data_IF_722259159021
#
_entry.id   IF_722259159021
#
_cell.length_a   1.000
_cell.length_b   1.000
_cell.length_c   1.000
_cell.angle_alpha   90.00
_cell.angle_beta   90.00
_cell.angle_gamma   90.00
#
_symmetry.space_group_name_H-M   'P 1'
#
loop_
_entity.id
_entity.type
_entity.pdbx_description
1 polymer ?
#
# COMPACT_ATOMS: atom_id res chain seq x y z
N UNK A 1 13.70 9.03 19.04
CA UNK A 1 12.87 8.30 18.72
C UNK A 1 13.42 7.13 17.54
N UNK A 2 13.81 7.84 16.21
CA UNK A 2 14.53 6.71 15.53
C UNK A 2 15.83 6.35 15.77
N UNK A 3 16.68 6.74 16.48
CA UNK A 3 18.11 6.21 17.33
C UNK A 3 17.69 5.65 18.47
N UNK A 4 16.50 5.07 18.66
CA UNK A 4 16.05 3.65 19.60
C UNK A 4 15.31 2.78 19.25
N UNK A 5 14.76 3.06 18.00
CA UNK A 5 14.66 1.77 16.97
C UNK A 5 15.59 0.62 16.38
N UNK A 6 16.86 1.65 16.00
CA UNK A 6 18.07 1.47 15.42
C UNK A 6 18.58 0.85 16.50
N UNK A 7 18.58 0.91 17.99
CA UNK A 7 19.05 0.41 18.82
C UNK A 7 18.74 -0.81 19.05
N UNK A 8 17.79 -1.22 19.47
CA UNK A 8 16.81 -2.54 19.08
C UNK A 8 16.80 -3.70 18.16
N UNK A 9 16.67 -2.98 16.84
CA UNK A 9 17.16 -3.19 15.15
C UNK A 9 18.85 -4.72 15.61
N UNK A 10 19.73 -3.80 16.55
CA UNK A 10 20.66 -4.07 16.62
C UNK A 10 21.02 -5.52 18.02
N UNK A 11 19.73 -5.54 18.50
CA UNK A 11 20.00 -6.47 19.80
C UNK A 11 19.22 -8.40 19.43
N UNK A 12 18.45 -7.73 17.86
CA UNK A 12 17.73 -9.08 17.49
C UNK A 12 16.45 -8.94 17.90
N UNK A 13 15.75 -8.52 18.78
CA UNK A 13 14.44 -8.22 19.36
C UNK A 13 13.67 -7.86 18.18
N UNK A 14 13.44 -8.27 17.01
CA UNK A 14 12.33 -8.37 16.04
C UNK A 14 10.81 -7.92 16.39
N UNK A 15 10.51 -8.39 17.86
CA UNK A 15 9.00 -8.56 17.92
C UNK A 15 9.10 -7.18 18.56
N UNK A 16 9.93 -6.86 19.50
CA UNK A 16 10.09 -5.62 20.01
C UNK A 16 9.97 -4.48 19.10
N UNK A 17 10.79 -4.83 18.32
CA UNK A 17 10.78 -3.54 16.85
C UNK A 17 9.30 -3.25 16.21
N UNK A 18 8.60 -4.84 15.60
CA UNK A 18 7.66 -4.44 15.55
C UNK A 18 5.94 -4.01 16.53
N UNK A 19 6.47 -4.30 17.96
CA UNK A 19 5.36 -3.33 18.44
C UNK A 19 5.49 -2.10 18.90
N UNK A 20 7.03 -1.73 18.51
CA UNK A 20 7.11 -0.23 18.40
C UNK A 20 6.89 0.47 17.15
N UNK A 21 6.92 -0.30 15.97
CA UNK A 21 6.14 0.35 14.93
C UNK A 21 4.52 0.50 14.88
N UNK A 22 3.97 -0.64 16.00
CA UNK A 22 2.49 -0.76 15.59
C UNK A 22 2.30 0.53 17.07
N UNK A 23 3.12 0.65 17.77
CA UNK A 23 2.33 1.91 19.30
C UNK A 23 2.47 3.34 18.25
N UNK A 24 4.01 3.09 16.90
CA UNK A 24 3.85 4.51 16.30
C UNK A 24 3.00 5.10 15.53
N UNK A 25 2.30 3.82 14.99
CA UNK A 25 1.32 3.84 13.90
C UNK A 25 0.23 3.97 14.69
N UNK A 26 0.21 3.91 16.07
CA UNK A 26 -0.94 4.40 16.58
C UNK A 26 -1.14 5.63 16.79
N UNK A 27 -0.11 6.12 16.83
CA UNK A 27 0.27 7.72 17.42
C UNK A 27 0.63 8.69 15.86
N UNK A 28 0.94 8.44 14.88
CA UNK A 28 1.74 8.97 13.43
C UNK A 28 0.94 7.87 12.52
N UNK A 29 0.41 8.23 11.81
CA UNK A 29 -0.32 7.05 10.43
C UNK A 29 0.18 7.93 9.03
N UNK A 30 1.64 8.31 9.41
CA UNK A 30 2.56 9.04 8.08
C UNK A 30 2.83 7.59 6.97
N UNK A 31 2.69 7.84 5.60
CA UNK A 31 2.96 7.56 5.35
C UNK A 31 4.46 6.23 4.94
N UNK A 32 5.43 7.62 5.42
CA UNK A 32 6.79 7.53 5.75
C UNK A 32 6.86 6.49 7.03
N UNK A 33 5.99 6.05 7.69
CA UNK A 33 6.01 5.40 8.74
C UNK A 33 5.74 4.11 8.82
N UNK A 34 4.69 4.04 7.63
CA UNK A 34 4.41 2.72 6.84
C UNK A 34 5.53 1.97 6.32
N UNK A 35 6.00 2.86 5.42
CA UNK A 35 7.43 2.38 4.19
C UNK A 35 8.42 2.22 5.06
N UNK A 36 8.72 2.55 6.12
CA UNK A 36 10.13 2.44 7.02
C UNK A 36 9.21 1.03 7.94
N UNK A 37 8.46 0.40 8.01
CA UNK A 37 8.04 -0.48 8.75
C UNK A 37 8.04 -2.27 7.80
N UNK A 38 7.59 -1.83 6.62
CA UNK A 38 7.86 -2.88 5.23
C UNK A 38 9.15 -2.59 5.37
N UNK A 39 9.98 -1.94 4.79
CA UNK A 39 11.58 -1.90 4.88
C UNK A 39 12.21 -2.58 6.31
N UNK A 40 11.45 -2.20 6.98
CA UNK A 40 12.45 -2.88 8.43
C UNK A 40 11.88 -4.81 7.99
N UNK A 41 10.61 -5.11 8.13
CA UNK A 41 10.23 -6.22 8.01
C UNK A 41 10.71 -7.30 6.53
N UNK A 42 11.63 -6.08 5.70
CA UNK A 42 12.34 -6.96 4.51
C UNK A 42 13.67 -7.13 4.90
N UNK A 43 14.06 -6.32 5.88
CA UNK A 43 15.62 -6.41 6.78
C UNK A 43 15.68 -7.40 7.96
N UNK A 44 14.68 -7.62 8.62
CA UNK A 44 14.62 -7.91 9.80
C UNK A 44 14.69 -9.61 9.22
N UNK A 45 14.58 -10.06 8.37
CA UNK A 45 14.06 -11.22 7.94
C UNK A 45 15.59 -11.53 7.03
N UNK A 46 16.87 -11.05 6.94
CA UNK A 46 17.81 -11.63 6.29
C UNK A 46 18.65 -11.29 7.43
N UNK A 47 18.60 -11.18 9.14
CA UNK A 47 19.70 -10.92 9.72
C UNK A 47 19.83 -12.11 10.63
N UNK A 48 19.60 -13.09 9.99
CA UNK A 48 20.31 -14.44 11.15
C UNK A 48 21.62 -15.11 10.22
N UNK A 49 22.53 -14.15 9.74
CA UNK A 49 23.57 -14.29 9.19
C UNK A 49 24.15 -12.79 8.69
N UNK A 50 24.74 -11.91 10.15
CA UNK A 50 25.58 -11.23 10.00
C UNK A 50 27.15 -11.69 10.17
N UNK A 51 27.50 -11.64 8.73
CA UNK A 51 29.11 -11.71 8.32
C UNK A 51 29.03 -12.26 6.65
N UNK A 52 28.79 -11.71 6.04
CA UNK A 52 28.95 -11.99 4.08
C UNK A 52 28.28 -10.86 3.42
N UNK A 53 28.74 -10.69 2.25
CA UNK A 53 28.52 -9.59 1.28
C UNK A 53 26.80 -9.35 0.08
N UNK A 54 26.50 -8.11 0.41
CA UNK A 54 24.65 -8.06 0.20
C UNK A 54 24.62 -9.27 -1.07
N UNK A 55 25.23 -9.61 -2.16
CA UNK A 55 25.05 -10.47 -2.76
C UNK A 55 25.03 -12.10 -2.27
N UNK A 56 26.04 -11.93 -1.16
CA UNK A 56 25.85 -13.59 -1.06
C UNK A 56 24.76 -14.00 0.08
N UNK A 57 24.37 -12.55 0.95
CA UNK A 57 23.21 -12.73 1.64
C UNK A 57 22.01 -13.02 1.06
N UNK A 58 21.23 -12.27 0.11
CA UNK A 58 20.42 -12.53 -1.41
C UNK A 58 20.41 -14.04 -1.30
N UNK A 59 21.74 -15.01 -1.63
CA UNK A 59 22.01 -16.16 -2.24
C UNK A 59 21.35 -16.94 -0.98
N UNK A 60 22.01 -17.01 0.29
CA UNK A 60 21.84 -17.61 1.58
C UNK A 60 20.46 -17.36 2.15
N UNK A 61 19.43 -16.84 1.66
CA UNK A 61 18.26 -15.97 2.63
C UNK A 61 17.56 -17.25 0.92
N UNK A 62 17.04 -16.68 0.08
CA UNK A 62 16.49 -17.78 -0.77
C UNK A 62 17.10 -19.16 -1.13
N UNK A 63 18.01 -19.95 -0.44
CA UNK A 63 18.73 -21.24 -0.63
C UNK A 63 18.28 -21.44 0.82
N UNK A 64 18.10 -21.43 2.30
CA UNK A 64 17.39 -20.92 3.55
C UNK A 64 16.11 -21.52 3.24
N UNK A 65 15.24 -20.08 2.22
CA UNK A 65 13.51 -20.19 2.09
C UNK A 65 13.48 -21.80 1.07
N UNK A 66 14.38 -21.56 0.35
CA UNK A 66 14.26 -22.96 -0.62
C UNK A 66 14.56 -24.21 0.22
N UNK A 67 15.44 -24.69 1.57
CA UNK A 67 15.54 -25.71 1.93
C UNK A 67 14.12 -25.45 3.24
N UNK A 68 13.20 -24.65 3.66
CA UNK A 68 11.73 -24.78 4.13
C UNK A 68 10.84 -25.44 3.28
N UNK A 69 10.55 -26.22 4.00
CA UNK A 69 9.26 -27.13 3.36
C UNK A 69 8.21 -26.24 2.98
N UNK A 70 8.19 -24.90 3.33
CA UNK A 70 7.36 -23.59 2.44
C UNK A 70 7.73 -23.10 1.59
N UNK A 71 7.22 -22.46 0.94
CA UNK A 71 8.13 -21.92 -0.29
C UNK A 71 8.50 -21.15 0.07
N UNK A 72 9.34 -20.42 -0.49
CA UNK A 72 10.47 -19.51 0.20
C UNK A 72 10.02 -18.55 0.19
N UNK A 73 8.80 -18.44 -1.29
CA UNK A 73 8.35 -16.78 -1.50
C UNK A 73 7.59 -16.42 -0.58
N UNK A 74 6.37 -18.06 0.25
CA UNK A 74 5.93 -17.26 1.74
C UNK A 74 6.55 -17.15 2.77
N UNK A 75 7.66 -17.21 2.92
CA UNK A 75 8.57 -16.76 3.96
C UNK A 75 8.17 -15.33 4.25
N UNK A 76 9.31 -15.17 2.99
CA UNK A 76 9.60 -13.41 2.83
C UNK A 76 9.01 -12.51 2.38
N UNK A 77 7.58 -12.55 1.97
CA UNK A 77 6.31 -11.84 1.61
C UNK A 77 5.03 -11.64 2.16
N UNK A 78 4.86 -12.62 3.23
CA UNK A 78 3.53 -12.46 3.65
C UNK A 78 3.69 -11.34 5.00
N UNK A 79 4.96 -11.22 5.85
CA UNK A 79 4.99 -10.17 6.58
C UNK A 79 4.68 -9.01 5.80
N UNK A 80 5.78 -8.18 4.73
CA UNK A 80 5.58 -7.03 4.07
C UNK A 80 4.80 -7.15 3.16
N UNK A 81 3.62 -7.81 2.56
CA UNK A 81 2.66 -7.68 2.23
C UNK A 81 1.65 -7.75 3.05
N UNK A 82 1.73 -7.91 4.11
CA UNK A 82 0.73 -7.43 5.31
C UNK A 82 0.96 -6.28 5.79
N UNK A 83 1.81 -5.78 5.70
CA UNK A 83 2.21 -4.45 6.44
C UNK A 83 1.67 -3.42 5.47
N UNK A 84 2.23 -3.71 3.81
CA UNK A 84 1.19 -2.73 2.65
C UNK A 84 0.06 -3.09 2.63
N UNK A 85 -0.98 -4.36 2.53
CA UNK A 85 -2.26 -4.69 2.79
C UNK A 85 -3.16 -3.63 4.16
N UNK A 86 -2.17 -3.61 5.06
CA UNK A 86 -3.17 -2.76 6.43
C UNK A 86 -2.86 -1.48 6.19
N UNK A 87 -1.87 -0.91 5.43
CA UNK A 87 -1.20 0.56 5.06
C UNK A 87 -2.60 0.93 4.06
N UNK A 88 -2.78 0.22 3.03
CA UNK A 88 -3.67 0.37 1.83
C UNK A 88 -5.32 0.52 2.66
N UNK A 89 -5.68 -0.48 3.45
CA UNK A 89 -7.09 -0.20 4.15
C UNK A 89 -7.16 1.19 5.00
N UNK A 90 -5.85 1.37 6.13
CA UNK A 90 -6.00 2.90 6.22
C UNK A 90 -5.89 3.60 5.52
N UNK A 91 -5.22 3.57 4.68
CA UNK A 91 -5.61 4.92 3.31
C UNK A 91 -6.96 4.84 2.84
N UNK A 92 -7.49 3.79 2.43
CA UNK A 92 -8.92 3.18 2.32
C UNK A 92 -9.73 4.21 3.13
N UNK A 93 -9.93 3.45 4.29
CA UNK A 93 -11.15 3.36 5.37
C UNK A 93 -10.66 4.71 6.18
N UNK A 94 -9.88 5.45 6.45
CA UNK A 94 -9.76 6.44 7.31
C UNK A 94 -9.15 7.78 7.11
N UNK A 95 -8.45 7.30 5.93
CA UNK A 95 -7.98 8.75 5.14
C UNK A 95 -7.85 8.72 3.36
N UNK A 96 -9.14 8.93 3.22
CA UNK A 96 -9.90 8.26 1.88
C UNK A 96 -9.79 9.67 0.77
N UNK A 97 -9.29 10.90 1.80
CA UNK A 97 -8.60 12.04 0.35
C UNK A 97 -7.55 12.06 0.38
N UNK A 98 -6.55 11.15 1.25
CA UNK A 98 -4.90 11.29 0.78
C UNK A 98 -4.93 10.08 -0.34
N UNK A 99 -5.37 10.32 -1.35
CA UNK A 99 -4.91 9.30 -2.76
C UNK A 99 -3.99 9.39 -3.10
N UNK A 100 -2.78 10.75 -2.96
CA UNK A 100 -1.65 10.95 -3.52
C UNK A 100 -0.63 9.11 -2.49
N UNK A 101 -0.84 10.05 -1.40
CA UNK A 101 0.13 9.19 -0.62
C UNK A 101 -0.07 8.03 -0.45
N UNK A 102 -1.84 6.95 -0.37
CA UNK A 102 -1.79 5.63 -1.82
C UNK A 102 -1.64 5.75 -2.30
N UNK A 103 -1.38 5.99 -3.57
CA UNK A 103 -0.43 5.89 -4.68
C UNK A 103 1.10 5.62 -4.60
N UNK A 104 1.94 6.40 -3.85
CA UNK A 104 2.99 6.25 -3.27
C UNK A 104 3.53 5.07 -2.87
N UNK A 105 2.31 4.17 -1.97
CA UNK A 105 2.43 3.15 -0.85
C UNK A 105 2.49 2.29 -2.23
N UNK A 106 1.64 2.14 -3.05
CA UNK A 106 1.48 0.85 -4.26
C UNK A 106 2.58 0.96 -5.04
N UNK A 107 3.17 2.59 -5.24
CA UNK A 107 4.21 2.48 -5.79
C UNK A 107 5.92 1.80 -5.25
N UNK A 108 6.06 2.35 -4.05
CA UNK A 108 6.71 1.46 -3.20
C UNK A 108 6.58 0.03 -2.99
N UNK A 109 5.48 -0.30 -3.08
CA UNK A 109 5.46 -1.91 -3.20
C UNK A 109 5.74 -2.40 -4.31
N UNK A 110 5.25 -1.97 -5.14
CA UNK A 110 6.03 -2.70 -6.74
C UNK A 110 7.32 -2.21 -6.86
N UNK A 111 7.95 -1.48 -6.27
CA UNK A 111 9.55 -1.54 -6.82
C UNK A 111 10.09 -2.50 -5.77
N UNK A 112 9.63 -2.52 -4.30
CA UNK A 112 10.16 -3.75 -3.53
C UNK A 112 9.61 -5.13 -3.83
N UNK A 113 8.56 -5.43 -4.83
CA UNK A 113 8.60 -6.46 -5.57
C UNK A 113 9.49 -6.29 -6.85
N UNK A 114 9.68 -5.51 -7.21
CA UNK A 114 10.51 -5.88 -8.70
C UNK A 114 12.34 -5.79 -7.76
N UNK A 115 12.76 -5.40 -6.74
CA UNK A 115 13.74 -5.53 -5.85
C UNK A 115 14.08 -7.43 -5.59
N UNK A 116 13.09 -8.59 -5.50
CA UNK A 116 12.91 -9.74 -5.21
C UNK A 116 13.28 -10.57 -6.71
N UNK A 117 13.01 -9.95 -7.86
CA UNK A 117 12.81 -10.36 -8.70
C UNK A 117 12.21 -11.49 -9.25
N UNK A 118 12.17 -13.02 -9.75
CA UNK A 118 11.67 -13.82 -10.08
C UNK A 118 10.38 -14.33 -8.75
N UNK A 119 11.14 -13.58 -7.55
CA UNK A 119 10.53 -14.42 -6.48
C UNK A 119 9.47 -13.64 -5.95
N UNK A 120 8.97 -12.61 -6.34
CA UNK A 120 8.18 -11.05 -6.10
C UNK A 120 7.31 -11.30 -7.21
N UNK A 121 5.67 -10.60 -6.56
CA UNK A 121 4.53 -10.99 -7.83
C UNK A 121 4.20 -9.66 -7.79
N UNK A 122 5.20 -9.12 -8.76
CA UNK A 122 4.74 -7.63 -9.31
C UNK A 122 3.43 -7.44 -10.02
N UNK A 123 2.77 -8.63 -10.54
CA UNK A 123 1.29 -8.41 -11.03
C UNK A 123 0.24 -7.72 -10.36
N UNK A 124 -0.11 -8.89 -8.92
CA UNK A 124 -0.71 -8.37 -7.74
C UNK A 124 -0.69 -7.08 -8.06
N UNK A 125 0.50 -6.29 -7.43
CA UNK A 125 0.78 -5.05 -7.23
C UNK A 125 0.23 -4.04 -8.77
N UNK A 126 0.40 -4.25 -9.48
CA UNK A 126 0.34 -3.47 -11.07
C UNK A 126 -1.28 -3.17 -10.87
N UNK A 127 -2.28 -4.54 -10.42
CA UNK A 127 -3.42 -4.51 -10.82
C UNK A 127 -4.35 -3.44 -9.99
N UNK A 128 -3.64 -3.15 -8.97
CA UNK A 128 -3.87 -2.28 -8.16
C UNK A 128 -3.66 -0.80 -8.15
N UNK A 129 -2.83 -0.50 -8.73
CA UNK A 129 -1.78 1.10 -9.75
C UNK A 129 -3.10 1.73 -9.65
N UNK A 130 -3.38 3.10 -9.56
CA UNK A 130 -4.69 3.73 -9.77
C UNK A 130 -3.92 4.80 -11.36
N UNK A 131 -4.92 5.04 -11.21
CA UNK A 131 -4.78 6.19 -13.02
C UNK A 131 -4.29 7.68 -12.31
N UNK A 132 -3.87 8.50 -12.91
CA UNK A 132 -3.50 9.65 -12.97
C UNK A 132 -4.68 10.44 -13.62
N UNK A 133 -5.49 11.24 -12.96
CA UNK A 133 -6.45 12.17 -13.97
C UNK A 133 -6.08 13.48 -13.34
N UNK A 134 -6.35 14.47 -14.62
CA UNK A 134 -6.38 15.77 -14.43
C UNK A 134 -7.71 16.65 -14.54
N UNK A 135 -8.19 17.08 -13.15
CA UNK A 135 -9.39 17.73 -12.82
C UNK A 135 -9.44 18.80 -12.71
N UNK A 136 -10.48 19.64 -13.04
CA UNK A 136 -10.34 21.08 -12.79
C UNK A 136 -11.51 21.07 -11.99
N UNK A 137 -11.38 21.88 -10.69
CA UNK A 137 -12.25 22.30 -9.19
C UNK A 137 -12.26 24.06 -9.54
N UNK A 138 -13.97 24.35 -8.99
CA UNK A 138 -13.99 26.16 -8.98
C UNK A 138 -13.81 26.05 -7.37
N UNK A 139 -12.78 27.44 -7.24
CA UNK A 139 -12.37 27.46 -5.75
C UNK A 139 -13.16 29.01 -5.81
N UNK A 140 -14.09 29.07 -4.84
CA UNK A 140 -14.31 30.71 -3.96
C UNK A 140 -13.24 31.33 -3.94
N UNK A 141 -13.26 32.95 -4.43
CA UNK A 141 -12.22 33.66 -4.33
C UNK A 141 -12.89 34.80 -3.35
N UNK A 142 -11.70 35.28 -2.06
CA UNK A 142 -12.35 36.30 -1.22
C UNK A 142 -13.24 37.41 -2.03
N UNK A 143 -12.75 37.39 -3.28
CA UNK A 143 -13.77 38.75 -3.80
C UNK A 143 -15.35 38.11 -4.74
N UNK A 144 -15.43 36.93 -4.24
CA UNK A 144 -16.83 36.39 -4.38
C UNK A 144 -16.42 35.94 -5.75
N UNK A 145 -15.51 36.11 -7.17
CA UNK A 145 -15.22 35.52 -7.80
C UNK A 145 -14.72 34.14 -7.83
N UNK A 146 -14.78 33.38 -9.01
CA UNK A 146 -14.71 32.01 -9.19
C UNK A 146 -13.60 31.34 -9.84
N UNK A 147 -12.80 31.09 -9.04
CA UNK A 147 -11.32 30.57 -9.76
C UNK A 147 -11.15 29.22 -10.36
N UNK A 148 -11.21 29.15 -11.61
CA UNK A 148 -10.85 27.33 -12.14
C UNK A 148 -9.57 27.03 -11.44
N UNK A 149 -9.16 26.23 -10.83
CA UNK A 149 -7.60 25.66 -10.05
C UNK A 149 -8.03 23.96 -11.17
N UNK A 150 -6.75 23.68 -11.54
CA UNK A 150 -6.55 22.26 -12.20
C UNK A 150 -5.88 21.63 -11.20
N UNK A 151 -6.24 20.26 -10.90
CA UNK A 151 -5.46 19.62 -9.51
C UNK A 151 -5.41 17.76 -9.94
N UNK A 152 -4.38 17.31 -9.71
CA UNK A 152 -4.44 15.87 -10.12
C UNK A 152 -4.81 14.98 -8.88
N UNK A 153 -6.20 14.26 -9.60
CA UNK A 153 -6.84 13.09 -8.67
C UNK A 153 -6.35 11.82 -9.18
N UNK A 154 -6.97 10.63 -8.39
CA UNK A 154 -6.16 9.65 -8.79
C UNK A 154 -7.61 8.32 -8.43
N UNK A 155 -7.51 7.97 -9.39
CA UNK A 155 -8.54 6.78 -9.43
C UNK A 155 -8.16 5.28 -9.43
N UNK A 156 -8.22 4.66 -8.96
CA UNK A 156 -7.94 3.22 -8.18
C UNK A 156 -8.83 2.49 -8.99
N UNK A 157 -8.71 1.30 -9.29
CA UNK A 157 -9.61 0.19 -9.87
C UNK A 157 -10.36 -0.25 -9.33
N UNK A 158 -10.59 -0.24 -8.03
CA UNK A 158 -11.70 -0.78 -6.83
C UNK A 158 -12.57 0.19 -6.62
N UNK A 159 -12.57 1.59 -7.26
CA UNK A 159 -13.44 2.33 -7.71
C UNK A 159 -14.14 2.17 -8.43
N UNK A 160 -13.40 2.47 -9.61
CA UNK A 160 -14.16 2.47 -11.15
C UNK A 160 -14.96 1.27 -10.90
N UNK A 161 -15.07 0.05 -9.84
CA UNK A 161 -15.75 -0.85 -9.97
C UNK A 161 -17.14 -0.98 -9.51
N UNK A 162 -16.97 -0.15 -8.74
CA UNK A 162 -18.14 0.50 -7.41
C UNK A 162 -18.97 1.11 -8.55
N UNK A 163 -18.31 2.68 -8.57
CA UNK A 163 -19.33 3.62 -9.91
C UNK A 163 -19.93 2.66 -11.04
N UNK A 164 -19.50 1.72 -11.96
CA UNK A 164 -20.63 0.78 -12.53
C UNK A 164 -21.69 0.10 -12.04
N UNK A 165 -21.24 0.01 -10.93
CA UNK A 165 -22.59 -0.94 -10.43
C UNK A 165 -23.92 -0.21 -9.77
N UNK A 166 -22.51 1.39 -9.17
CA UNK A 166 -24.33 1.83 -8.56
C UNK A 166 -25.18 2.90 -9.93
N UNK A 167 -24.45 2.86 -10.82
CA UNK A 167 -25.17 3.58 -12.86
C UNK A 167 -25.60 2.77 -13.35
N UNK A 168 -25.26 1.21 -13.16
CA UNK A 168 -26.36 0.02 -13.56
C UNK A 168 -27.71 -0.17 -12.55
N UNK A 169 -27.43 0.02 -11.11
CA UNK A 169 -28.43 -0.29 -10.23
C UNK A 169 -29.61 1.16 -10.51
N UNK A 170 -28.67 2.15 -10.91
CA UNK A 170 -29.96 3.17 -10.70
C UNK A 170 -30.79 3.34 -12.18
N UNK A 171 -30.15 2.61 -13.52
CA UNK A 171 -30.73 2.45 -14.55
C UNK A 171 -31.44 1.19 -14.48
N UNK A 172 -31.33 0.12 -13.93
CA UNK A 172 -32.66 -0.29 -13.50
C UNK A 172 -33.57 -0.03 -12.73
N UNK A 173 -33.59 0.57 -11.97
CA UNK A 173 -34.68 1.57 -10.66
C UNK A 173 -35.50 2.07 -11.69
N UNK A 174 -34.65 2.91 -12.41
CA UNK A 174 -35.35 3.81 -13.83
C UNK A 174 -36.30 2.89 -14.77
N UNK A 175 -35.77 2.31 -15.03
CA UNK A 175 -36.56 1.02 -15.97
C UNK A 175 -37.76 0.80 -15.43
N UNK A 176 -37.76 -0.01 -13.75
CA UNK A 176 -38.63 -0.19 -13.13
C UNK A 176 -39.92 0.61 -13.09
N UNK A 177 -39.80 1.88 -12.78
CA UNK A 177 -40.34 3.11 -12.39
C UNK A 177 -41.37 2.91 -13.68
N UNK A 178 -40.41 3.34 -14.97
CA UNK A 178 -41.13 3.36 -16.43
C UNK A 178 -42.11 2.41 -16.90
N UNK A 179 -41.96 1.47 -16.38
CA UNK A 179 -42.76 -0.35 -16.74
C UNK A 179 -44.40 -0.04 -15.46
N UNK A 180 -43.45 0.46 -14.34
CA UNK A 180 -45.02 0.91 -13.42
C UNK A 180 -45.78 2.07 -13.41
N UNK A 181 -45.62 2.78 -14.72
CA UNK A 181 -46.02 3.76 -14.92
C UNK A 181 -46.99 3.67 -15.89
N UNK A 182 -46.56 2.63 -16.62
CA UNK A 182 -47.76 2.36 -17.97
C UNK A 182 -48.59 1.37 -18.19
N UNK A 183 -49.08 0.70 -16.56
CA UNK A 183 -50.39 0.50 -16.02
C UNK A 183 -51.68 0.84 -15.66
#
# INVERSE_FOLDING_TARGET
>A
MQAFIDFETAEGEFERARALYERLLDRTKHLKVWISYAEFEATAMDVDNVDLSEHEQKKQCIERARNSFLNPVVILFVPVSGVFEKALNYFRSSAPDLKEERAMLLEKWLNMESTFGELGDVSLVQSKLPKKLKKRRHVATEDGSTRIEEFIDFLFPEESQTTNLKILEAAYKWKKQKLSSDD
#
